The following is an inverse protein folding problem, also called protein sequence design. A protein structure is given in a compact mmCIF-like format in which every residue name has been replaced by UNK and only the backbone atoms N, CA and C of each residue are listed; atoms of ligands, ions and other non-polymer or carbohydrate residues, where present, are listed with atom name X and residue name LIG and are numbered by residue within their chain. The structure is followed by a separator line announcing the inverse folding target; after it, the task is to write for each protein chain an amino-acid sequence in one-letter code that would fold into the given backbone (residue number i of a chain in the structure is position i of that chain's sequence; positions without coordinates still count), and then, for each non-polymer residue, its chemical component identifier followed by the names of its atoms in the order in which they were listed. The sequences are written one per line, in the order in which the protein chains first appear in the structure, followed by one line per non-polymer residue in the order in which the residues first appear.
data_IF_191747802282
#
_entry.id   IF_191747802282
#
_cell.length_a   1.000
_cell.length_b   1.000
_cell.length_c   1.000
_cell.angle_alpha   90.00
_cell.angle_beta   90.00
_cell.angle_gamma   90.00
#
_symmetry.space_group_name_H-M   'P 1'
#
loop_
_entity.id
_entity.type
_entity.pdbx_description
1 polymer ?
#
# COMPACT_ATOMS: atom_id res chain seq x y z
N UNK A 1 31.66 25.67 20.36
CA UNK A 1 31.55 24.07 20.48
C UNK A 1 30.02 23.58 20.11
N UNK A 2 29.75 23.59 19.33
CA UNK A 2 28.60 23.05 18.93
C UNK A 2 28.13 21.51 18.50
N UNK A 3 27.10 21.43 20.06
CA UNK A 3 26.99 19.93 20.34
C UNK A 3 25.97 19.28 19.38
N UNK A 4 26.32 18.31 18.61
CA UNK A 4 25.51 18.03 17.72
C UNK A 4 25.14 16.68 18.44
N UNK A 5 23.98 17.18 18.54
CA UNK A 5 22.90 15.91 19.14
C UNK A 5 23.20 14.55 18.14
N UNK A 6 23.25 13.54 18.55
CA UNK A 6 22.70 12.67 17.80
C UNK A 6 21.81 12.10 17.36
N UNK A 7 20.97 12.20 15.91
CA UNK A 7 19.47 12.46 15.71
C UNK A 7 19.39 10.23 15.82
N UNK A 8 18.67 10.33 16.99
CA UNK A 8 18.43 8.83 16.98
C UNK A 8 17.65 7.86 15.93
N UNK A 9 17.93 6.88 15.67
CA UNK A 9 17.55 6.17 14.48
C UNK A 9 16.07 6.56 14.14
N UNK A 10 15.49 7.03 13.06
CA UNK A 10 14.58 7.49 12.28
C UNK A 10 13.18 5.96 12.63
N UNK A 11 12.53 5.96 13.22
CA UNK A 11 11.72 4.67 12.92
C UNK A 11 11.33 4.84 11.76
N UNK A 12 11.25 3.19 11.12
CA UNK A 12 10.75 2.58 9.77
C UNK A 12 9.06 2.95 9.55
N UNK A 13 9.08 3.73 8.89
CA UNK A 13 7.47 4.32 8.15
C UNK A 13 7.29 2.66 7.18
N UNK A 14 6.33 2.29 7.25
CA UNK A 14 5.48 1.42 6.69
C UNK A 14 5.36 1.52 5.54
N UNK A 15 5.91 0.96 4.48
CA UNK A 15 5.50 1.05 2.79
C UNK A 15 4.51 0.27 2.45
N UNK A 16 2.84 0.99 2.17
CA UNK A 16 2.11 0.26 2.02
C UNK A 16 1.47 0.69 0.62
N UNK A 17 0.81 -0.52 -0.45
CA UNK A 17 0.27 0.01 -1.76
C UNK A 17 -1.20 -0.16 -1.25
N UNK A 18 -1.65 0.68 -2.25
CA UNK A 18 -2.97 0.90 -2.31
C UNK A 18 -3.63 1.06 -3.53
N UNK A 19 -4.29 -0.08 -3.82
CA UNK A 19 -5.15 -0.67 -5.22
C UNK A 19 -6.80 -0.42 -5.48
N UNK A 20 -7.31 -0.24 -6.59
CA UNK A 20 -8.55 -0.25 -6.44
C UNK A 20 -9.20 -0.26 -7.89
N UNK A 21 -10.11 -1.07 -8.37
CA UNK A 21 -10.73 -1.18 -9.38
C UNK A 21 -11.84 -0.04 -9.64
N UNK A 22 -12.14 0.13 -10.84
CA UNK A 22 -12.77 1.57 -10.88
C UNK A 22 -14.06 1.66 -9.85
N UNK A 23 -14.95 0.53 -10.20
CA UNK A 23 -16.05 0.45 -8.95
C UNK A 23 -15.73 0.43 -7.76
N UNK A 24 -14.41 0.48 -7.36
CA UNK A 24 -13.58 0.28 -5.71
C UNK A 24 -13.28 1.68 -5.29
N UNK A 25 -13.34 2.34 -5.75
CA UNK A 25 -12.19 3.68 -6.00
C UNK A 25 -13.26 4.51 -4.66
N UNK A 26 -14.49 4.43 -4.55
CA UNK A 26 -15.31 5.35 -3.69
C UNK A 26 -15.09 4.58 -2.50
N UNK A 27 -15.00 3.20 -2.38
CA UNK A 27 -14.72 2.42 -0.67
C UNK A 27 -13.39 2.64 -0.71
N UNK A 28 -12.31 2.41 -1.39
CA UNK A 28 -10.89 3.13 -1.15
C UNK A 28 -10.68 4.54 -0.65
N UNK A 29 -11.55 5.52 -0.83
CA UNK A 29 -11.36 6.91 -0.14
C UNK A 29 -12.21 6.59 0.77
N UNK A 30 -13.44 6.27 1.48
CA UNK A 30 -14.13 6.38 2.68
C UNK A 30 -12.76 5.19 3.59
N UNK A 31 -11.94 4.53 3.06
CA UNK A 31 -11.41 3.63 3.49
C UNK A 31 -10.20 4.41 4.40
N UNK A 32 -9.63 5.14 2.87
CA UNK A 32 -8.31 5.78 3.42
C UNK A 32 -8.80 7.05 4.06
N UNK A 33 -10.13 7.51 4.41
CA UNK A 33 -10.34 8.72 5.05
C UNK A 33 -10.61 8.25 6.17
N UNK A 34 -11.30 7.26 6.43
CA UNK A 34 -11.39 6.45 7.64
C UNK A 34 -9.96 6.01 8.78
N UNK A 35 -9.05 5.75 7.62
CA UNK A 35 -7.75 5.42 8.34
C UNK A 35 -6.77 6.58 8.45
N UNK A 36 -7.01 7.82 8.05
CA UNK A 36 -5.95 9.35 7.62
C UNK A 36 -4.86 9.46 8.46
N UNK A 37 -5.29 8.52 10.27
CA UNK A 37 -4.22 9.43 10.87
C UNK A 37 -3.01 8.62 10.83
N UNK A 38 -3.57 6.88 10.53
CA UNK A 38 -2.35 6.11 10.27
C UNK A 38 -1.70 5.70 9.29
N UNK A 39 -2.26 6.20 7.91
CA UNK A 39 -1.61 6.29 6.61
C UNK A 39 -0.77 7.20 6.20
N UNK A 40 -1.06 8.42 7.27
CA UNK A 40 -0.29 9.69 7.06
C UNK A 40 0.97 9.35 7.58
N UNK A 41 1.19 8.42 8.24
CA UNK A 41 2.96 7.85 9.14
C UNK A 41 3.15 7.28 7.74
N UNK A 42 2.45 6.55 7.16
CA UNK A 42 3.05 5.57 6.26
C UNK A 42 3.97 6.39 5.45
N UNK A 43 4.65 5.10 4.46
CA UNK A 43 4.68 5.50 2.74
C UNK A 43 3.59 4.75 1.96
N UNK A 44 3.18 5.84 0.98
CA UNK A 44 2.13 5.12 0.39
C UNK A 44 2.46 5.07 -0.86
N UNK A 45 1.78 3.83 -1.68
CA UNK A 45 2.11 3.43 -3.14
C UNK A 45 0.40 3.32 -3.82
N UNK A 46 0.78 3.97 -4.80
CA UNK A 46 -0.82 3.61 -5.36
C UNK A 46 -0.75 3.66 -7.31
N UNK A 47 -1.56 2.77 -7.83
CA UNK A 47 -1.82 2.93 -9.39
C UNK A 47 -2.30 3.86 -9.89
N UNK A 48 -1.97 4.79 -10.94
CA UNK A 48 -2.25 5.63 -11.00
C UNK A 48 -3.78 6.52 -11.20
N UNK A 49 -4.87 5.81 -11.22
CA UNK A 49 -6.06 6.84 -11.03
C UNK A 49 -6.43 6.90 -9.12
N UNK A 50 -6.44 5.54 -8.74
CA UNK A 50 -6.36 5.33 -7.24
C UNK A 50 -5.65 6.30 -6.66
N UNK A 51 -4.48 6.42 -7.13
CA UNK A 51 -3.26 7.51 -6.16
C UNK A 51 -3.38 9.06 -6.46
N UNK A 52 -3.96 9.36 -7.58
CA UNK A 52 -4.79 10.77 -7.97
C UNK A 52 -5.68 11.21 -7.03
N UNK A 53 -7.16 10.03 -6.79
CA UNK A 53 -7.82 10.46 -5.83
C UNK A 53 -7.47 10.50 -4.42
N UNK A 54 -6.50 9.60 -4.05
CA UNK A 54 -6.15 9.74 -2.55
C UNK A 54 -5.47 11.16 -2.41
N UNK A 55 -4.70 11.89 -3.34
CA UNK A 55 -4.31 12.83 -3.00
C UNK A 55 -5.48 13.94 -3.02
N UNK A 56 -6.21 13.74 -4.36
CA UNK A 56 -7.15 15.11 -3.81
C UNK A 56 -8.33 14.60 -3.56
N UNK A 57 -8.85 13.70 -3.07
CA UNK A 57 -9.81 13.37 -2.18
C UNK A 57 -9.38 13.31 -0.60
N UNK A 58 -8.33 12.33 -0.37
CA UNK A 58 -7.91 11.94 1.06
C UNK A 58 -7.10 13.06 1.21
N UNK A 59 -6.09 13.88 0.58
CA UNK A 59 -5.51 14.52 1.47
C UNK A 59 -4.06 13.83 1.40
N UNK A 60 -3.68 12.42 0.98
CA UNK A 60 -2.75 11.67 1.46
C UNK A 60 -1.57 12.07 0.25
N UNK A 61 -0.37 12.25 0.79
CA UNK A 61 0.66 11.94 0.11
C UNK A 61 1.03 10.82 -0.56
N UNK A 62 0.80 10.20 -1.92
CA UNK A 62 1.15 9.14 -2.38
C UNK A 62 2.07 9.07 -3.64
N UNK A 63 3.14 7.86 -3.61
CA UNK A 63 3.58 7.97 -4.86
C UNK A 63 2.41 7.38 -5.80
N UNK A 64 2.29 7.86 -7.02
CA UNK A 64 1.55 7.65 -8.07
C UNK A 64 2.71 6.59 -8.66
N UNK A 65 1.82 4.94 -9.33
CA UNK A 65 2.77 4.44 -10.59
C UNK A 65 1.72 4.14 -11.62
N UNK A 66 1.60 3.63 -12.55
CA UNK A 66 0.99 3.71 -13.61
C UNK A 66 -0.10 2.95 -13.14
N UNK A 67 -1.35 2.86 -14.31
CA UNK A 67 -2.48 2.74 -14.36
C UNK A 67 -2.28 1.14 -14.02
N UNK A 68 -3.53 0.04 -13.21
CA UNK A 68 -3.28 -1.56 -13.58
C UNK A 68 -2.89 -1.68 -15.06
N UNK A 69 -3.90 -1.25 -16.14
CA UNK A 69 -4.28 -1.98 -17.10
C UNK A 69 -2.81 -1.46 -17.83
N UNK A 70 -1.92 -0.30 -17.94
CA UNK A 70 -0.63 0.42 -17.85
C UNK A 70 0.59 -0.40 -17.05
N UNK A 71 0.62 -1.63 -16.70
CA UNK A 71 1.94 -2.11 -16.05
C UNK A 71 1.93 -1.62 -14.45
N UNK A 72 0.95 -0.89 -13.77
CA UNK A 72 1.24 -0.27 -12.43
C UNK A 72 1.23 -1.60 -11.58
N UNK A 73 0.03 -2.26 -11.60
CA UNK A 73 0.23 -3.85 -10.48
C UNK A 73 1.57 -4.51 -10.95
N UNK A 74 2.34 -4.26 -11.92
CA UNK A 74 3.54 -4.84 -12.33
C UNK A 74 4.50 -4.37 -11.54
N UNK A 75 4.65 -3.14 -11.57
CA UNK A 75 5.16 -2.05 -10.72
C UNK A 75 5.33 -2.01 -9.21
N UNK A 76 4.06 -2.54 -8.62
CA UNK A 76 4.19 -2.72 -7.67
C UNK A 76 4.55 -4.06 -6.82
N UNK A 77 4.27 -4.75 -7.87
CA UNK A 77 5.28 -6.27 -7.86
C UNK A 77 6.54 -6.58 -7.63
N UNK A 78 6.96 -5.50 -8.31
CA UNK A 78 8.52 -5.42 -8.42
C UNK A 78 9.20 -4.71 -7.08
N UNK A 79 8.70 -3.67 -6.67
CA UNK A 79 8.55 -3.33 -5.58
C UNK A 79 8.14 -4.12 -4.06
N UNK A 80 7.41 -4.71 -4.59
CA UNK A 80 7.22 -5.92 -3.49
C UNK A 80 8.59 -7.00 -3.53
N UNK A 81 8.61 -7.53 -4.54
CA UNK A 81 9.20 -8.49 -4.35
C UNK A 81 10.96 -7.92 -4.19
N UNK A 82 11.58 -6.59 -3.94
CA UNK A 82 12.55 -5.97 -3.31
C UNK A 82 12.22 -5.36 -2.61
N UNK A 83 11.58 -5.85 -1.12
CA UNK A 83 11.51 -6.08 -0.14
C UNK A 83 10.51 -4.05 0.18
N UNK A 84 10.06 -3.37 -0.32
CA UNK A 84 9.86 -2.19 -0.48
C UNK A 84 8.60 -1.94 -0.57
N UNK A 85 7.29 -2.90 -0.51
CA UNK A 85 6.20 -2.88 0.27
C UNK A 85 5.70 -3.77 1.14
N UNK A 86 5.48 -3.45 2.32
CA UNK A 86 5.01 -4.20 3.54
C UNK A 86 3.78 -4.56 3.62
N UNK A 87 2.35 -4.14 3.13
CA UNK A 87 1.33 -4.42 2.88
C UNK A 87 0.59 -3.76 1.82
N UNK A 88 0.21 -4.92 0.97
CA UNK A 88 -1.17 -4.36 -0.02
C UNK A 88 -2.53 -4.36 0.34
N UNK A 89 -3.01 -3.34 -0.35
CA UNK A 89 -4.56 -3.03 0.05
C UNK A 89 -4.91 -3.36 -0.96
N UNK A 90 -5.41 -4.63 -2.24
CA UNK A 90 -6.18 -4.68 -3.59
C UNK A 90 -7.52 -4.27 -3.45
N UNK A 91 -8.76 -3.57 -3.36
CA UNK A 91 -9.86 -3.42 -2.94
C UNK A 91 -10.32 -4.00 -4.76
N UNK A 92 -10.74 -4.89 -4.95
CA UNK A 92 -11.01 -5.42 -6.32
C UNK A 92 -12.78 -5.73 -6.14
N UNK A 93 -12.78 -5.41 -7.91
CA UNK A 93 -14.51 -6.14 -7.85
C UNK A 93 -14.07 -7.26 -8.97
N UNK A 94 -15.14 -7.89 -7.76
CA UNK A 94 -15.24 -9.43 -8.39
C UNK A 94 -16.47 -9.64 -9.81
N UNK A 95 -16.96 -8.62 -9.85
CA UNK A 95 -18.45 -8.73 -10.42
C UNK A 95 -18.25 -8.44 -12.02
N UNK A 96 -16.92 -7.60 -11.93
CA UNK A 96 -16.41 -6.89 -13.51
C UNK A 96 -15.38 -7.58 -13.74
N UNK A 97 -15.17 -8.24 -15.05
CA UNK A 97 -13.94 -8.54 -15.88
C UNK A 97 -12.82 -7.55 -16.23
N UNK A 98 -11.67 -7.52 -15.63
CA UNK A 98 -10.75 -7.08 -15.99
C UNK A 98 -9.20 -7.50 -17.42
N UNK A 99 -9.50 -6.54 -18.20
CA UNK A 99 -8.21 -7.29 -18.73
C UNK A 99 -7.05 -6.92 -18.58
N UNK A 100 -6.77 -6.94 -17.44
CA UNK A 100 -5.63 -6.86 -17.17
C UNK A 100 -5.46 -7.97 -16.01
N UNK A 101 -6.42 -8.92 -15.85
CA UNK A 101 -6.24 -10.27 -14.90
C UNK A 101 -4.99 -10.80 -14.29
N UNK A 102 -4.51 -11.07 -15.48
CA UNK A 102 -3.02 -11.47 -15.19
C UNK A 102 -1.98 -11.57 -14.58
N UNK A 103 -1.66 -9.90 -14.79
CA UNK A 103 -0.97 -8.83 -13.82
C UNK A 103 -2.00 -9.28 -12.33
N UNK A 104 -3.13 -9.09 -11.92
CA UNK A 104 -3.51 -9.09 -10.81
C UNK A 104 -3.52 -10.18 -9.94
N UNK A 105 -2.85 -11.49 -10.90
CA UNK A 105 -2.78 -12.58 -10.69
C UNK A 105 -1.34 -12.99 -9.78
N UNK A 106 -0.56 -12.15 -10.76
CA UNK A 106 0.78 -12.31 -10.41
C UNK A 106 1.02 -11.19 -9.54
N UNK A 107 0.43 -10.14 -8.85
CA UNK A 107 0.46 -9.38 -7.75
C UNK A 107 0.24 -10.36 -6.63
N UNK A 108 -1.28 -10.83 -6.73
CA UNK A 108 -1.21 -11.57 -5.64
C UNK A 108 -0.65 -12.57 -5.48
N UNK A 109 0.15 -13.30 -6.16
CA UNK A 109 0.80 -14.22 -6.04
C UNK A 109 2.27 -14.14 -5.07
N UNK A 110 2.68 -12.90 -5.94
CA UNK A 110 3.73 -12.04 -5.27
C UNK A 110 3.63 -11.77 -3.65
N UNK A 111 2.33 -11.60 -3.49
CA UNK A 111 2.53 -11.55 -1.55
C UNK A 111 2.66 -12.53 -1.28
N UNK A 112 2.28 -13.84 -1.69
CA UNK A 112 2.06 -14.79 -0.97
C UNK A 112 3.30 -15.94 -1.28
N UNK A 113 3.63 -15.16 -2.00
CA UNK A 113 5.66 -15.82 -1.92
C UNK A 113 6.46 -15.11 -1.11
N UNK A 114 6.19 -13.91 -0.74
CA UNK A 114 7.54 -13.08 0.21
C UNK A 114 6.41 -13.13 1.33
N UNK A 115 5.26 -13.34 1.76
CA UNK A 115 4.52 -13.95 3.04
C UNK A 115 4.11 -11.88 3.54
N UNK A 116 3.49 -11.40 2.14
CA UNK A 116 3.16 -9.96 2.68
C UNK A 116 1.92 -9.81 2.87
N UNK A 117 1.31 -9.48 3.68
CA UNK A 117 -0.14 -9.09 4.05
C UNK A 117 -1.04 -8.72 2.77
N UNK A 118 -1.96 -9.48 2.45
CA UNK A 118 -2.46 -8.91 1.15
C UNK A 118 -4.44 -8.89 1.35
N UNK A 119 -4.78 -7.49 1.89
CA UNK A 119 -6.43 -7.47 1.65
C UNK A 119 -6.44 -7.24 0.56
N UNK A 120 -8.15 -8.09 0.11
CA UNK A 120 -8.19 -8.16 -1.37
C UNK A 120 -10.22 -7.68 -1.40
N UNK A 121 -9.86 -7.26 -0.08
CA UNK A 121 -11.70 -6.42 0.58
C UNK A 121 -11.47 -5.65 1.79
N UNK A 122 -12.42 -4.65 1.80
CA UNK A 122 -12.68 -3.97 2.98
C UNK A 122 -12.39 -4.83 4.05
N UNK A 123 -12.95 -5.37 4.54
CA UNK A 123 -13.08 -6.36 5.80
C UNK A 123 -11.73 -6.88 5.80
N UNK A 124 -10.92 -7.55 4.97
CA UNK A 124 -9.56 -7.58 5.16
C UNK A 124 -8.68 -6.73 5.47
N UNK A 125 -9.14 -5.59 4.97
CA UNK A 125 -8.31 -4.20 4.25
C UNK A 125 -8.11 -3.46 6.33
N UNK A 126 -9.53 -3.63 6.78
CA UNK A 126 -9.63 -3.35 8.32
C UNK A 126 -8.87 -3.99 9.09
N UNK A 127 -8.95 -5.33 9.03
CA UNK A 127 -8.01 -6.27 10.11
C UNK A 127 -6.66 -6.17 10.03
N UNK A 128 -6.32 -5.82 8.70
CA UNK A 128 -4.80 -5.51 8.27
C UNK A 128 -4.38 -4.00 9.11
N UNK A 129 -5.15 -3.12 8.37
CA UNK A 129 -4.80 -1.96 8.90
C UNK A 129 -4.66 -1.98 11.08
N UNK A 130 -5.06 -2.55 11.23
CA UNK A 130 -5.96 -2.55 13.28
C UNK A 130 -4.30 -3.36 13.55
N UNK A 131 -3.87 -4.69 12.73
CA UNK A 131 -2.63 -5.59 12.93
C UNK A 131 -1.49 -4.31 12.88
N UNK A 132 -1.29 -3.24 11.63
CA UNK A 132 -0.31 -2.68 11.36
C UNK A 132 -0.92 -1.90 12.62
N UNK A 133 -1.66 -0.97 12.98
CA UNK A 133 -0.90 0.19 13.81
C UNK A 133 -0.94 -0.82 15.48
N UNK A 134 -1.06 -1.68 15.80
CA UNK A 134 -0.75 -2.46 17.06
C UNK A 134 1.00 -2.54 16.28
N UNK A 135 1.22 -3.24 15.33
CA UNK A 135 2.69 -3.61 15.61
C UNK A 135 3.71 -2.21 15.16
N UNK A 136 4.89 -2.56 16.79
CA UNK A 136 5.96 -1.50 16.53
C UNK A 136 6.57 -2.37 15.21
N UNK A 137 7.58 -1.06 14.33
CA UNK A 137 8.51 -1.64 13.41
C UNK A 137 9.07 -2.46 13.95
N UNK A 138 9.86 -3.94 13.88
CA UNK A 138 10.84 -4.77 14.08
C UNK A 138 11.99 -3.65 13.99
N UNK A 139 12.79 -3.63 14.97
CA UNK A 139 14.44 -3.04 15.96
C UNK A 139 15.59 -3.86 14.69
N UNK A 140 15.03 -5.28 14.23
CA UNK A 140 16.02 -5.97 13.63
C UNK A 140 16.61 -5.84 12.36
N UNK A 141 16.02 -4.83 11.57
CA UNK A 141 16.08 -4.99 10.01
C UNK A 141 17.11 -3.77 10.03
N UNK A 142 18.06 -3.34 11.08
CA UNK A 142 19.67 -2.40 11.45
C UNK A 142 20.37 -2.65 10.63
N UNK A 143 20.29 -4.04 10.09
CA UNK A 143 21.76 -4.42 9.89
C UNK A 143 21.63 -5.14 8.41
N UNK A 144 20.94 -4.76 6.97
CA UNK A 144 21.18 -5.47 5.90
C UNK A 144 21.53 -4.44 4.94
#
# INVERSE_FOLDING_TARGET
MTTITPEGPVPKRRRIALIAHDHKKDDMIAFAQTHKAFLMQCDLLATGTTGGRLQDEAGLSVQRMLSGPWGGDLQIGAQLAEGRVDAVIFLRDPMTPQPHEPDINALVRACDVHNIPCATNLATADLVMIALGLAQPDPKEIHA
#
